data_IF_963339783966
#
_entry.id   IF_963339783966
#
_cell.length_a   1.000
_cell.length_b   1.000
_cell.length_c   1.000
_cell.angle_alpha   90.00
_cell.angle_beta   90.00
_cell.angle_gamma   90.00
#
_symmetry.space_group_name_H-M   'P 1'
#
loop_
_entity.id
_entity.type
_entity.pdbx_description
1 polymer ?
#
# COMPACT_ATOMS: atom_id res chain seq x y z
N UNK A 1 -17.23 -6.67 1.25
CA UNK A 1 -16.61 -7.52 2.41
C UNK A 1 -15.96 -6.74 3.31
N UNK A 2 -15.18 -5.49 3.24
CA UNK A 2 -15.17 -4.84 4.15
C UNK A 2 -15.88 -4.00 5.21
N UNK A 3 -17.42 -2.66 4.15
CA UNK A 3 -18.12 -2.45 4.76
C UNK A 3 -18.75 -3.19 5.79
N UNK A 4 -19.34 -4.44 5.72
CA UNK A 4 -19.76 -5.73 6.26
C UNK A 4 -19.21 -6.10 7.10
N UNK A 5 -18.00 -6.22 7.21
CA UNK A 5 -17.17 -6.42 8.33
C UNK A 5 -17.42 -5.18 9.76
N UNK A 6 -17.04 -4.01 8.87
CA UNK A 6 -17.35 -2.55 9.72
C UNK A 6 -18.66 -2.47 10.13
N UNK A 7 -19.88 -2.90 9.31
CA UNK A 7 -21.27 -2.85 9.98
C UNK A 7 -21.54 -4.00 11.02
N UNK A 8 -20.70 -4.87 11.09
CA UNK A 8 -20.82 -6.25 12.27
C UNK A 8 -20.26 -5.96 13.45
N UNK A 9 -18.75 -4.93 13.76
CA UNK A 9 -18.05 -4.45 14.88
C UNK A 9 -18.12 -3.05 15.55
N UNK A 10 -18.93 -2.11 14.48
CA UNK A 10 -19.03 -0.81 14.53
C UNK A 10 -20.34 -0.24 15.40
N UNK A 11 -20.09 -0.21 16.47
CA UNK A 11 -20.61 0.76 17.20
C UNK A 11 -21.04 2.37 16.16
N UNK A 12 -21.88 2.10 15.50
CA UNK A 12 -22.03 3.33 14.41
C UNK A 12 -22.69 4.58 15.49
N UNK A 13 -23.19 4.56 16.33
CA UNK A 13 -23.61 5.57 17.26
C UNK A 13 -22.21 6.37 17.75
N UNK A 14 -21.52 6.02 18.16
CA UNK A 14 -20.22 6.38 18.83
C UNK A 14 -18.86 6.50 18.03
N UNK A 15 -18.96 5.78 16.88
CA UNK A 15 -17.83 5.65 16.03
C UNK A 15 -17.89 6.74 15.39
N UNK A 16 -16.76 7.79 15.49
CA UNK A 16 -16.43 9.56 14.69
C UNK A 16 -15.21 9.25 13.72
N UNK A 17 -14.63 8.10 13.73
CA UNK A 17 -13.50 7.88 13.08
C UNK A 17 -13.13 6.47 12.88
N UNK A 18 -12.39 6.11 12.09
CA UNK A 18 -11.62 4.88 11.74
C UNK A 18 -9.96 4.94 11.49
N UNK A 19 -9.34 4.71 12.14
CA UNK A 19 -8.02 4.67 12.46
C UNK A 19 -7.16 3.07 11.88
N UNK A 20 -6.49 3.42 11.04
CA UNK A 20 -5.70 2.39 10.47
C UNK A 20 -4.04 2.59 11.12
N UNK A 21 -3.46 1.10 10.83
CA UNK A 21 -2.04 0.47 11.54
C UNK A 21 -1.42 0.91 10.05
N UNK A 22 -0.56 1.65 10.01
CA UNK A 22 0.17 1.95 9.00
C UNK A 22 1.25 0.82 8.69
N UNK A 23 1.51 0.25 7.54
CA UNK A 23 2.71 -0.64 7.20
C UNK A 23 3.81 0.35 6.26
N UNK A 24 4.62 0.07 5.99
CA UNK A 24 5.60 0.48 5.34
C UNK A 24 5.89 -0.40 4.61
N UNK A 25 5.88 0.37 3.07
CA UNK A 25 6.53 -0.71 1.61
C UNK A 25 7.37 0.10 1.32
N UNK A 26 8.73 -0.19 1.65
CA UNK A 26 9.83 0.21 1.20
C UNK A 26 10.41 0.35 -0.38
N UNK A 27 10.69 1.25 -0.96
CA UNK A 27 10.83 1.09 -2.61
C UNK A 27 11.93 0.43 -3.19
N UNK A 28 13.08 0.62 -1.59
CA UNK A 28 14.23 -0.12 -2.15
C UNK A 28 14.05 -1.71 -1.86
N UNK A 29 13.28 -1.95 -1.32
CA UNK A 29 13.01 -3.98 -1.33
C UNK A 29 12.64 -3.87 -2.66
N UNK A 30 13.19 -5.21 -3.18
CA UNK A 30 13.19 -5.87 -4.88
C UNK A 30 11.34 -5.97 -5.04
N UNK A 31 11.00 -5.97 -6.22
CA UNK A 31 9.65 -6.20 -6.90
C UNK A 31 9.56 -7.65 -6.58
N UNK A 32 8.56 -8.06 -6.13
CA UNK A 32 8.01 -9.54 -6.06
C UNK A 32 8.44 -10.38 -7.77
N UNK A 33 8.36 -10.72 -7.23
CA UNK A 33 8.86 -12.17 -8.28
C UNK A 33 7.63 -12.58 -9.12
N UNK A 34 6.36 -12.11 -8.53
CA UNK A 34 5.38 -12.08 -9.76
C UNK A 34 5.27 -11.38 -10.48
N UNK A 35 5.94 -10.20 -10.69
CA UNK A 35 5.95 -9.17 -11.70
C UNK A 35 7.08 -10.59 -13.01
N UNK A 36 7.34 -11.38 -13.22
CA UNK A 36 8.06 -12.20 -14.14
C UNK A 36 6.66 -13.21 -14.95
N UNK A 37 5.45 -12.94 -14.21
CA UNK A 37 4.46 -14.08 -14.29
C UNK A 37 3.06 -12.69 -14.97
N UNK A 38 3.60 -11.87 -14.93
CA UNK A 38 2.50 -10.77 -15.75
C UNK A 38 2.81 -10.86 -17.06
N UNK A 39 1.82 -10.55 -18.34
CA UNK A 39 1.77 -10.42 -19.61
C UNK A 39 1.41 -9.15 -20.09
N UNK A 40 1.61 -8.14 -19.17
CA UNK A 40 0.81 -7.08 -19.45
C UNK A 40 1.53 -5.59 -18.87
N UNK A 41 1.59 -4.81 -19.37
CA UNK A 41 2.85 -3.53 -18.89
C UNK A 41 2.11 -2.99 -17.96
N UNK A 42 0.54 -3.00 -17.73
CA UNK A 42 -0.47 -2.15 -16.86
C UNK A 42 0.16 -2.53 -15.41
N UNK A 43 0.07 -4.10 -15.15
CA UNK A 43 0.14 -4.72 -14.03
C UNK A 43 1.12 -4.24 -13.41
N UNK A 44 2.43 -5.17 -14.54
CA UNK A 44 3.71 -5.36 -14.32
C UNK A 44 4.30 -3.75 -13.30
N UNK A 45 4.25 -2.39 -13.70
CA UNK A 45 4.12 -1.25 -13.54
C UNK A 45 3.64 -0.65 -12.33
N UNK A 46 2.47 -0.76 -11.72
CA UNK A 46 2.01 -1.07 -11.10
C UNK A 46 2.27 -1.54 -9.53
N UNK A 47 3.17 -0.39 -8.68
CA UNK A 47 3.62 -0.15 -7.22
C UNK A 47 3.11 -0.61 -6.65
N UNK A 48 1.90 -1.32 -6.22
CA UNK A 48 0.78 -2.10 -5.49
C UNK A 48 1.01 -3.67 -5.84
N UNK A 49 1.45 -3.78 -7.20
CA UNK A 49 1.16 -5.44 -7.28
C UNK A 49 2.90 -5.77 -7.44
N UNK A 50 3.81 -4.99 -8.07
CA UNK A 50 5.12 -4.69 -7.76
C UNK A 50 5.95 -4.81 -6.48
N UNK A 51 5.84 -4.60 -5.44
CA UNK A 51 6.48 -4.10 -4.58
C UNK A 51 5.30 -4.60 -3.21
N UNK A 52 5.27 -5.33 -2.88
CA UNK A 52 4.84 -6.71 -2.18
C UNK A 52 5.44 -6.63 -0.66
N UNK A 53 6.36 -6.27 -0.46
CA UNK A 53 7.18 -6.95 0.68
C UNK A 53 7.20 -5.07 1.85
N UNK A 54 6.78 -5.49 2.55
CA UNK A 54 6.79 -4.43 3.86
C UNK A 54 7.33 -4.88 5.36
N UNK A 55 7.13 -3.65 6.21
CA UNK A 55 7.81 -3.61 7.21
C UNK A 55 7.03 -4.69 8.27
N UNK A 56 7.48 -6.08 8.75
CA UNK A 56 6.81 -7.09 9.56
C UNK A 56 5.86 -6.56 11.02
N UNK A 57 6.87 -5.43 11.14
CA UNK A 57 6.19 -4.81 12.46
C UNK A 57 4.93 -3.63 11.55
N UNK A 58 4.08 -3.14 12.09
CA UNK A 58 2.94 -2.36 11.70
C UNK A 58 3.58 -1.78 12.93
N UNK A 59 3.39 -0.05 12.17
CA UNK A 59 2.77 1.09 13.73
C UNK A 59 1.71 0.98 14.37
N UNK A 60 1.73 1.50 16.14
CA UNK A 60 0.87 1.84 16.49
C UNK A 60 -0.09 2.70 15.72
N UNK A 61 -1.27 2.69 16.27
CA UNK A 61 -2.85 3.67 16.30
C UNK A 61 -2.41 5.14 16.38
N UNK A 62 -2.73 5.72 15.48
CA UNK A 62 -2.09 7.35 15.80
C UNK A 62 -0.62 7.95 15.74
N UNK A 63 0.25 6.80 15.40
CA UNK A 63 1.77 6.90 14.93
C UNK A 63 1.22 6.98 13.48
N UNK A 64 2.08 7.84 12.47
CA UNK A 64 2.27 7.95 11.04
C UNK A 64 0.61 7.43 10.66
N UNK A 65 -0.30 6.60 11.30
CA UNK A 65 -1.61 6.18 10.90
C UNK A 65 -1.97 7.76 10.10
N UNK A 66 -3.16 6.60 9.44
CA UNK A 66 -4.24 7.72 8.37
C UNK A 66 -5.48 7.21 9.18
N UNK A 67 -6.56 8.15 8.41
CA UNK A 67 -8.18 7.61 9.14
C UNK A 67 -9.23 8.33 8.12
N UNK A 68 -9.94 7.63 8.22
CA UNK A 68 -11.59 7.98 7.66
C UNK A 68 -11.91 8.52 9.38
N UNK A 69 -12.63 9.84 9.01
CA UNK A 69 -13.63 10.90 9.77
C UNK A 69 -14.77 10.87 8.92
N UNK A 70 -15.78 10.88 10.23
CA UNK A 70 -17.22 11.28 9.88
C UNK A 70 -16.98 12.81 10.51
N UNK A 71 -17.39 14.13 9.50
CA UNK A 71 -16.92 15.11 9.74
C UNK A 71 -18.35 15.78 10.77
N UNK A 72 -18.93 15.25 11.01
CA UNK A 72 -20.29 15.57 11.66
C UNK A 72 -20.53 15.38 12.81
N UNK A 73 -19.24 14.68 12.93
CA UNK A 73 -18.85 14.54 14.71
C UNK A 73 -17.59 14.79 15.18
N UNK A 74 -16.92 15.42 14.27
CA UNK A 74 -15.63 15.74 14.27
C UNK A 74 -15.64 17.23 14.65
N UNK A 75 -14.83 17.63 15.27
CA UNK A 75 -14.61 19.23 15.91
C UNK A 75 -13.36 19.25 15.29
N UNK A 76 -11.96 18.95 15.76
CA UNK A 76 -10.69 19.21 15.13
C UNK A 76 -9.90 18.00 14.57
N UNK A 77 -9.57 17.86 13.37
CA UNK A 77 -8.62 16.82 12.34
C UNK A 77 -6.80 17.05 12.85
N UNK A 78 -6.48 15.97 13.32
CA UNK A 78 -5.02 15.87 13.36
C UNK A 78 -4.53 15.04 12.67
N UNK A 79 -3.33 15.03 12.14
CA UNK A 79 -2.27 14.70 11.21
C UNK A 79 -2.54 13.08 11.08
N UNK A 80 -2.71 12.54 12.36
CA UNK A 80 -2.62 10.87 12.83
C UNK A 80 -3.73 10.65 12.67
N UNK A 81 -4.66 11.03 13.42
CA UNK A 81 -5.74 11.04 14.28
C UNK A 81 -6.74 12.35 14.34
N UNK A 82 -7.88 12.21 14.74
CA UNK A 82 -8.75 13.23 15.17
C UNK A 82 -8.12 13.46 16.22
N UNK A 83 -7.98 15.01 16.52
CA UNK A 83 -7.86 15.61 17.89
C UNK A 83 -9.05 15.70 18.82
N UNK A 84 -10.12 16.15 18.00
CA UNK A 84 -11.08 16.35 19.00
C UNK A 84 -12.36 15.85 18.42
N UNK A 85 -13.58 15.34 19.38
CA UNK A 85 -14.77 14.80 18.83
C UNK A 85 -16.03 15.41 19.65
N UNK A 86 -17.43 15.26 19.07
CA UNK A 86 -18.07 16.03 19.69
C UNK A 86 -18.52 15.16 20.90
N UNK A 87 -18.71 15.59 21.99
CA UNK A 87 -19.46 14.66 23.11
C UNK A 87 -19.12 13.46 23.12
N UNK A 88 -18.87 12.46 23.69
CA UNK A 88 -19.73 10.88 23.57
C UNK A 88 -19.32 10.01 22.31
N UNK A 89 -18.48 10.90 21.24
CA UNK A 89 -17.76 10.04 20.39
C UNK A 89 -16.32 9.83 19.93
N UNK A 90 -15.52 8.58 19.48
CA UNK A 90 -14.17 8.93 18.91
C UNK A 90 -13.87 7.91 18.08
N UNK A 91 -13.13 7.33 18.40
CA UNK A 91 -11.51 6.27 17.12
C UNK A 91 -12.23 4.81 17.53
N UNK A 92 -12.84 4.44 16.56
CA UNK A 92 -12.36 2.89 16.25
C UNK A 92 -11.07 2.63 15.59
N UNK A 93 -9.98 2.04 16.35
CA UNK A 93 -9.01 1.09 15.66
C UNK A 93 -9.45 -0.02 14.94
N UNK A 94 -9.04 0.09 13.85
CA UNK A 94 -9.42 -0.94 13.04
C UNK A 94 -8.34 -2.23 13.32
N UNK A 95 -8.87 -3.60 13.66
CA UNK A 95 -7.96 -4.16 13.83
C UNK A 95 -7.65 -5.13 12.30
N UNK A 96 -6.11 -5.23 12.16
CA UNK A 96 -4.79 -5.27 11.26
C UNK A 96 -4.89 -6.46 11.09
N UNK A 97 -5.70 -7.25 10.89
CA UNK A 97 -6.59 -8.55 10.34
C UNK A 97 -7.54 -8.23 9.10
N UNK A 98 -8.12 -6.88 9.76
CA UNK A 98 -9.30 -6.03 8.82
C UNK A 98 -8.72 -5.50 7.81
N UNK A 99 -7.99 -4.63 8.43
CA UNK A 99 -7.25 -3.79 7.40
C UNK A 99 -6.33 -3.06 7.86
N UNK A 100 -5.04 -2.58 6.80
CA UNK A 100 -3.81 -1.85 6.99
C UNK A 100 -3.81 -0.63 5.89
N UNK A 101 -2.83 0.65 6.14
CA UNK A 101 -2.50 1.51 5.14
C UNK A 101 -1.73 1.13 4.94
N UNK A 102 -1.01 0.68 3.52
CA UNK A 102 -0.18 0.42 2.58
C UNK A 102 0.68 2.18 2.46
N UNK A 103 1.58 2.22 2.94
CA UNK A 103 2.46 3.39 2.62
C UNK A 103 3.57 3.08 2.07
N UNK A 104 4.04 3.71 0.51
CA UNK A 104 5.18 3.12 -0.01
C UNK A 104 5.77 4.09 0.11
N UNK A 105 7.46 4.24 0.03
CA UNK A 105 8.04 5.49 0.40
C UNK A 105 9.55 4.93 0.30
N UNK A 106 10.57 6.12 -0.26
CA UNK A 106 11.88 6.02 0.21
C UNK A 106 12.41 5.72 1.93
N UNK A 107 13.32 4.97 1.82
CA UNK A 107 14.13 5.13 3.39
C UNK A 107 14.23 6.32 4.01
N UNK A 108 13.32 6.71 5.34
CA UNK A 108 12.96 7.96 5.85
C UNK A 108 14.77 8.90 6.27
N UNK A 109 15.02 8.40 6.24
CA UNK A 109 17.02 9.25 6.60
C UNK A 109 17.63 9.01 5.58
N UNK A 110 17.72 9.15 4.60
CA UNK A 110 18.12 8.46 3.04
C UNK A 110 19.48 7.10 3.55
N UNK A 111 19.86 6.22 2.59
CA UNK A 111 20.74 4.97 2.37
C UNK A 111 19.60 4.33 2.44
N UNK A 112 20.17 2.94 2.86
CA UNK A 112 19.24 1.13 2.73
C UNK A 112 19.13 0.85 4.13
N UNK A 113 19.25 1.49 5.31
CA UNK A 113 19.22 0.64 6.32
C UNK A 113 17.58 0.45 6.78
N UNK A 114 16.74 1.33 6.06
CA UNK A 114 15.10 0.61 6.68
C UNK A 114 15.05 -0.59 5.90
N UNK A 115 15.32 -1.15 4.76
CA UNK A 115 15.39 -2.53 4.57
C UNK A 115 15.97 -4.18 4.68
N UNK A 116 16.85 -3.26 5.83
CA UNK A 116 17.50 -4.54 6.59
C UNK A 116 16.89 -4.95 7.89
N UNK A 117 15.57 -4.26 7.77
CA UNK A 117 14.67 -4.94 8.83
C UNK A 117 13.84 -5.63 8.62
N UNK A 118 13.56 -6.66 9.48
CA UNK A 118 12.39 -7.17 9.66
C UNK A 118 11.11 -7.29 8.83
N UNK A 119 10.96 -8.06 7.67
CA UNK A 119 9.72 -7.66 6.53
C UNK A 119 9.36 -9.04 6.20
N UNK A 120 7.77 -8.82 5.62
CA UNK A 120 6.92 -10.19 5.29
C UNK A 120 6.66 -9.58 3.83
N UNK A 121 6.01 -10.94 3.08
CA UNK A 121 5.66 -10.77 1.71
C UNK A 121 4.17 -9.98 1.99
N UNK A 122 3.33 -9.33 1.52
CA UNK A 122 2.28 -9.07 1.27
C UNK A 122 1.40 -8.46 0.25
N UNK A 123 1.16 -10.03 -0.28
CA UNK A 123 0.37 -9.77 -1.48
C UNK A 123 -1.33 -9.84 -1.21
N UNK A 124 -1.89 -8.79 -0.22
CA UNK A 124 -3.34 -8.95 -0.08
C UNK A 124 -3.77 -7.76 -1.00
N UNK A 125 -3.28 -6.82 -1.84
CA UNK A 125 -3.43 -6.11 -2.96
C UNK A 125 -4.20 -7.12 -3.79
N UNK A 126 -3.11 -8.04 -4.06
CA UNK A 126 -3.62 -8.60 -5.63
C UNK A 126 -5.50 -9.33 -5.95
N UNK A 127 -6.06 -9.53 -4.58
CA UNK A 127 -7.15 -9.51 -4.43
C UNK A 127 -8.08 -8.04 -5.37
N UNK A 128 -7.89 -7.02 -5.78
CA UNK A 128 -8.29 -6.10 -6.67
C UNK A 128 -7.21 -6.11 -7.78
N UNK A 129 -6.26 -7.22 -8.44
CA UNK A 129 -5.48 -7.36 -9.54
C UNK A 129 -6.47 -6.39 -10.54
N UNK A 130 -7.51 -7.44 -10.56
CA UNK A 130 -7.43 -7.26 -12.52
C UNK A 130 -8.90 -5.96 -12.16
N UNK A 131 -9.44 -5.84 -11.33
CA UNK A 131 -10.20 -4.41 -11.16
C UNK A 131 -9.19 -2.97 -10.86
N UNK A 132 -8.16 -3.26 -10.66
CA UNK A 132 -7.56 -2.13 -10.20
C UNK A 132 -6.29 -2.45 -11.49
N UNK A 133 -6.02 -3.25 -12.18
CA UNK A 133 -5.57 -3.23 -13.70
C UNK A 133 -6.29 -2.37 -14.61
N UNK A 134 -7.14 -2.92 -15.09
CA UNK A 134 -8.63 -2.41 -15.89
C UNK A 134 -8.75 -1.08 -15.91
N UNK A 135 -8.96 -0.69 -14.30
CA UNK A 135 -9.65 0.67 -14.29
C UNK A 135 -8.17 1.72 -14.48
N UNK A 136 -7.04 1.36 -13.79
CA UNK A 136 -5.91 2.40 -14.58
C UNK A 136 -5.51 1.89 -16.55
N UNK A 137 -5.54 0.70 -16.97
CA UNK A 137 -5.50 0.75 -18.17
C UNK A 137 -6.38 1.71 -19.05
N UNK A 138 -7.47 1.65 -18.48
CA UNK A 138 -8.92 2.57 -19.41
C UNK A 138 -8.14 4.36 -19.18
N UNK A 139 -7.56 4.69 -17.68
CA UNK A 139 -7.21 6.04 -17.64
C UNK A 139 -6.07 6.22 -18.30
N UNK A 140 -4.98 5.06 -18.55
CA UNK A 140 -3.53 5.34 -19.06
C UNK A 140 -4.11 5.68 -20.53
N UNK A 141 -4.86 4.64 -21.62
CA UNK A 141 -4.83 4.62 -23.02
C UNK A 141 -5.18 5.90 -23.04
N UNK A 142 -6.54 6.51 -22.58
CA UNK A 142 -7.42 7.82 -22.19
C UNK A 142 -6.47 8.85 -22.29
N UNK A 143 -5.65 8.86 -21.59
CA UNK A 143 -4.15 10.08 -21.44
C UNK A 143 -2.93 10.22 -21.97
N UNK A 144 -2.82 8.60 -22.39
CA UNK A 144 -1.83 8.39 -23.24
C UNK A 144 -1.60 9.36 -24.72
N UNK A 145 -2.57 9.79 -25.24
CA UNK A 145 -2.61 10.60 -26.57
C UNK A 145 -2.70 12.22 -25.97
N UNK A 146 -3.53 12.28 -25.52
CA UNK A 146 -3.95 13.95 -24.73
C UNK A 146 -2.62 14.18 -23.70
N UNK A 147 -1.85 13.58 -22.99
CA UNK A 147 -0.78 14.00 -22.56
C UNK A 147 0.39 13.41 -23.25
N UNK A 148 0.79 12.42 -24.24
CA UNK A 148 2.09 11.71 -23.96
C UNK A 148 2.73 11.66 -23.40
N UNK A 149 2.35 10.33 -22.76
CA UNK A 149 2.69 10.21 -21.67
C UNK A 149 3.78 8.83 -22.09
N UNK A 150 4.67 8.95 -21.23
CA UNK A 150 5.70 7.99 -22.03
C UNK A 150 5.14 6.23 -21.84
N UNK A 151 6.20 5.44 -22.43
CA UNK A 151 5.47 4.07 -22.85
C UNK A 151 5.81 3.05 -21.65
N UNK A 152 5.05 2.40 -21.10
CA UNK A 152 5.03 1.32 -19.94
C UNK A 152 6.54 0.55 -20.54
N UNK A 153 7.43 -0.21 -19.52
CA UNK A 153 7.88 -1.25 -19.37
C UNK A 153 7.48 -2.04 -19.54
N UNK A 154 7.58 -3.22 -20.35
CA UNK A 154 7.18 -4.24 -20.70
C UNK A 154 7.66 -5.11 -19.16
N UNK A 155 6.96 -6.31 -18.88
CA UNK A 155 7.66 -7.43 -17.61
C UNK A 155 8.68 -7.45 -17.77
N UNK A 156 9.64 -7.53 -16.92
CA UNK A 156 10.95 -8.68 -17.40
C UNK A 156 10.57 -9.93 -17.82
N UNK A 157 11.83 -10.73 -18.63
CA UNK A 157 12.04 -12.03 -18.87
C UNK A 157 13.07 -12.71 -17.40
N UNK A 158 12.30 -14.13 -17.26
CA UNK A 158 13.15 -14.74 -16.47
C UNK A 158 14.64 -14.98 -16.62
N UNK A 159 14.74 -15.17 -18.14
CA UNK A 159 15.71 -15.46 -18.47
C UNK A 159 17.00 -14.04 -18.29
N UNK A 160 16.73 -12.81 -18.01
CA UNK A 160 17.41 -11.42 -17.74
C UNK A 160 18.03 -11.65 -16.60
N UNK A 161 17.99 -12.18 -15.76
CA UNK A 161 18.24 -12.44 -14.01
C UNK A 161 19.02 -13.46 -13.66
N UNK A 162 19.15 -14.72 -14.57
CA UNK A 162 19.89 -15.42 -14.16
C UNK A 162 21.23 -15.15 -15.14
N UNK A 163 21.32 -13.92 -15.65
CA UNK A 163 22.87 -14.10 -16.49
C UNK A 163 23.14 -12.56 -15.54
N UNK A 164 22.54 -12.16 -14.49
CA UNK A 164 23.10 -10.81 -13.87
C UNK A 164 23.36 -11.33 -12.92
N UNK A 165 22.56 -12.34 -12.07
CA UNK A 165 23.10 -13.12 -10.78
C UNK A 165 24.34 -13.67 -10.82
N UNK A 166 24.69 -14.17 -12.21
CA UNK A 166 25.55 -15.18 -12.40
C UNK A 166 26.93 -14.23 -12.48
N UNK A 167 26.98 -12.96 -12.61
CA UNK A 167 27.87 -11.97 -13.08
C UNK A 167 28.26 -10.80 -11.43
N UNK A 168 27.20 -10.79 -10.28
CA UNK A 168 27.60 -10.26 -9.46
C UNK A 168 28.87 -11.35 -8.49
N UNK A 169 29.59 -10.66 -8.20
CA UNK A 169 30.40 -11.30 -7.58
C UNK A 169 29.93 -11.56 -5.82
N UNK A 170 30.66 -12.88 -5.39
CA UNK A 170 29.75 -12.86 -4.44
C UNK A 170 30.09 -12.06 -3.37
N UNK A 171 29.52 -11.53 -2.65
CA UNK A 171 29.42 -11.25 -0.81
C UNK A 171 29.04 -12.17 -0.22
N UNK A 172 30.43 -13.01 0.08
CA UNK A 172 30.27 -13.47 1.17
C UNK A 172 30.09 -13.23 2.97
#
# INVERSE_FOLDING_TARGET
MYIKYLNQRLNKRATGSLSFQNAFFYLQWDDDDAVYDFNDAISSNLVTLKKTRRRSKLHPHKQRSKYICRPELTVEAGNHFVWEYIPGHGTLNVPSDAAILHHYRVCEFGGDDCIKTASTADKTAYRYKDILTNAVRLQYDRLKSKCHLADLKMPPTRVFNKLINLLKPGQR
#
